data_IF_935168661795
#
_entry.id   IF_935168661795
#
_cell.length_a   1.000
_cell.length_b   1.000
_cell.length_c   1.000
_cell.angle_alpha   90.00
_cell.angle_beta   90.00
_cell.angle_gamma   90.00
#
_symmetry.space_group_name_H-M   'P 1'
#
loop_
_entity.id
_entity.type
_entity.pdbx_description
1 polymer ?
#
# COMPACT_ATOMS: atom_id res chain seq x y z
N UNK A 1 -57.08 0.59 10.10
CA UNK A 1 -55.75 0.22 10.32
C UNK A 1 -55.13 0.50 9.11
N UNK A 2 -54.05 0.57 9.00
CA UNK A 2 -52.73 0.93 8.69
C UNK A 2 -51.94 -0.60 8.06
N UNK A 3 -51.43 -0.87 7.40
CA UNK A 3 -49.96 -1.80 6.47
C UNK A 3 -49.44 -1.29 5.60
N UNK A 4 -48.10 -1.81 5.94
CA UNK A 4 -47.09 -1.43 4.72
C UNK A 4 -47.09 -1.81 3.60
N UNK A 5 -46.67 -1.60 2.34
CA UNK A 5 -46.85 -2.23 1.37
C UNK A 5 -45.79 -3.14 1.11
N UNK A 6 -44.56 -3.40 2.02
CA UNK A 6 -43.79 -4.34 2.01
C UNK A 6 -43.35 -4.53 3.92
N UNK A 7 -42.68 -5.88 3.68
CA UNK A 7 -42.35 -5.71 5.20
C UNK A 7 -41.50 -5.32 5.36
N UNK A 8 -41.63 -4.66 6.78
CA UNK A 8 -41.11 -3.85 7.78
C UNK A 8 -40.46 -4.06 9.22
N UNK A 9 -39.05 -4.78 9.27
CA UNK A 9 -38.77 -5.16 9.96
C UNK A 9 -38.99 -4.79 12.18
N UNK A 10 -39.25 -5.03 12.70
CA UNK A 10 -40.51 -5.38 14.22
C UNK A 10 -40.30 -3.98 14.99
N UNK A 11 -39.45 -2.69 14.59
CA UNK A 11 -39.49 -1.63 15.26
C UNK A 11 -40.58 -0.69 14.68
N UNK A 12 -41.17 -0.40 13.96
CA UNK A 12 -41.97 0.36 13.47
C UNK A 12 -42.96 0.96 14.31
N UNK A 13 -43.35 2.41 14.62
CA UNK A 13 -44.09 2.65 15.44
C UNK A 13 -44.93 3.53 14.70
N UNK A 14 -46.21 3.94 14.42
CA UNK A 14 -47.09 4.65 13.77
C UNK A 14 -48.21 5.45 14.78
N UNK A 15 -47.86 7.17 13.95
CA UNK A 15 -48.72 7.92 14.97
C UNK A 15 -49.50 8.55 14.25
N UNK A 16 -50.54 8.53 14.67
CA UNK A 16 -51.79 9.48 13.52
C UNK A 16 -51.96 10.90 14.24
N UNK A 17 -51.58 12.13 13.48
CA UNK A 17 -51.68 13.46 14.44
C UNK A 17 -52.98 14.42 13.89
N UNK A 18 -53.92 14.97 14.64
CA UNK A 18 -55.34 15.37 14.00
C UNK A 18 -54.80 16.91 13.87
N UNK A 19 -56.01 17.45 13.17
CA UNK A 19 -55.47 18.98 13.04
C UNK A 19 -55.77 19.58 14.43
N UNK A 20 -56.47 19.17 15.61
CA UNK A 20 -56.69 19.62 16.62
C UNK A 20 -55.40 19.94 17.78
N UNK A 21 -54.45 18.79 17.54
CA UNK A 21 -53.31 18.26 18.10
C UNK A 21 -53.12 17.13 18.51
N UNK A 22 -54.44 16.07 18.34
CA UNK A 22 -54.97 15.00 19.03
C UNK A 22 -53.04 14.13 18.39
N UNK A 23 -52.99 13.36 19.47
CA UNK A 23 -51.92 11.98 18.50
C UNK A 23 -52.68 10.83 19.53
N UNK A 24 -52.66 10.24 18.11
CA UNK A 24 -53.44 9.03 18.40
C UNK A 24 -51.82 7.78 18.19
N UNK A 25 -51.50 6.55 18.93
CA UNK A 25 -50.68 6.05 18.48
C UNK A 25 -51.38 4.44 18.22
N UNK A 26 -50.43 4.18 17.30
CA UNK A 26 -51.32 2.93 16.42
C UNK A 26 -50.60 1.64 17.20
N UNK A 27 -50.99 0.65 17.88
CA UNK A 27 -50.24 -0.54 18.59
C UNK A 27 -50.51 -1.63 16.75
N UNK A 28 -49.36 -2.26 16.81
CA UNK A 28 -49.18 -3.67 15.91
C UNK A 28 -50.69 -4.49 16.34
N UNK A 29 -51.62 -4.60 15.26
CA UNK A 29 -52.47 -5.40 15.02
C UNK A 29 -51.85 -7.08 15.31
N UNK A 30 -52.70 -7.51 16.22
CA UNK A 30 -52.40 -9.15 16.78
C UNK A 30 -52.21 -10.00 15.68
N UNK A 31 -52.85 -9.54 14.00
CA UNK A 31 -52.62 -10.61 13.52
C UNK A 31 -52.59 -10.50 11.93
N UNK A 32 -51.85 -8.98 12.00
CA UNK A 32 -51.66 -9.22 10.85
C UNK A 32 -49.97 -8.10 10.14
N UNK A 33 -49.33 -9.50 9.43
CA UNK A 33 -48.17 -8.62 9.10
C UNK A 33 -47.96 -7.31 8.71
N UNK A 34 -47.12 -6.13 9.23
CA UNK A 34 -47.11 -4.72 9.15
C UNK A 34 -48.12 -4.25 9.56
N UNK A 35 -49.15 -4.85 9.88
CA UNK A 35 -50.56 -3.99 10.79
C UNK A 35 -50.56 -3.37 11.46
N UNK A 36 -51.20 -2.14 11.71
CA UNK A 36 -51.53 -1.53 13.14
C UNK A 36 -53.18 -1.22 12.99
N UNK A 37 -53.26 -1.01 14.52
CA UNK A 37 -54.83 -0.37 14.04
C UNK A 37 -55.39 0.19 15.45
N UNK A 38 -56.16 1.25 15.22
CA UNK A 38 -57.20 1.53 16.88
C UNK A 38 -58.24 2.14 16.37
N UNK A 39 -59.65 2.13 16.85
CA UNK A 39 -60.61 3.10 16.99
C UNK A 39 -60.29 4.47 17.18
N UNK A 40 -60.20 5.51 15.97
CA UNK A 40 -59.93 6.45 15.99
C UNK A 40 -61.46 7.37 15.93
N UNK A 41 -61.53 8.91 16.06
CA UNK A 41 -62.83 9.69 15.98
C UNK A 41 -61.99 9.91 14.35
N UNK A 42 -64.26 9.96 13.48
CA UNK A 42 -63.64 10.60 11.84
C UNK A 42 -63.08 12.21 12.38
N UNK A 43 -62.43 11.98 11.04
CA UNK A 43 -61.57 13.43 10.51
C UNK A 43 -60.53 13.05 9.58
N UNK A 44 -59.45 14.02 9.29
CA UNK A 44 -58.45 13.63 8.91
C UNK A 44 -57.05 13.90 9.32
N UNK A 45 -56.11 12.91 9.52
CA UNK A 45 -54.82 12.50 9.94
C UNK A 45 -53.76 13.01 9.40
N UNK A 46 -52.91 13.28 9.97
CA UNK A 46 -51.79 12.97 9.39
C UNK A 46 -50.76 12.19 9.72
N UNK A 47 -50.07 10.93 9.20
CA UNK A 47 -49.34 9.60 9.36
C UNK A 47 -47.72 10.25 9.99
N UNK A 48 -47.19 9.62 10.93
CA UNK A 48 -46.15 10.19 11.54
C UNK A 48 -45.47 8.52 11.83
N UNK A 49 -44.70 7.74 11.04
CA UNK A 49 -43.85 6.66 11.11
C UNK A 49 -42.78 6.64 11.64
N UNK A 50 -41.91 6.54 12.64
CA UNK A 50 -40.88 5.88 13.28
C UNK A 50 -40.20 4.23 12.29
N UNK A 51 -39.55 4.74 11.48
CA UNK A 51 -39.06 3.59 11.16
C UNK A 51 -37.30 2.97 11.59
N UNK A 52 -37.83 1.39 11.67
CA UNK A 52 -36.16 0.98 11.51
C UNK A 52 -35.12 1.25 10.68
N UNK A 53 -33.89 1.50 10.85
CA UNK A 53 -32.86 1.66 10.03
C UNK A 53 -32.88 1.29 8.46
N UNK A 54 -32.64 1.74 7.19
CA UNK A 54 -32.86 1.50 5.58
C UNK A 54 -33.96 1.40 5.49
N UNK A 55 -35.27 2.07 5.91
CA UNK A 55 -37.06 2.20 5.63
C UNK A 55 -37.07 3.61 6.27
N UNK A 56 -38.08 4.20 4.89
CA UNK A 56 -38.51 5.06 4.44
C UNK A 56 -39.80 5.41 4.45
N UNK A 57 -40.60 6.19 4.51
CA UNK A 57 -41.79 6.07 3.72
C UNK A 57 -41.75 6.59 2.24
N UNK A 58 -42.69 6.46 1.46
CA UNK A 58 -42.27 6.52 -0.40
C UNK A 58 -43.21 8.15 -0.21
N UNK A 59 -43.88 8.42 0.69
CA UNK A 59 -44.61 9.94 0.37
C UNK A 59 -44.61 10.17 1.87
N UNK A 60 -44.23 11.79 1.94
CA UNK A 60 -43.84 12.27 2.91
C UNK A 60 -44.99 12.58 3.73
N UNK A 61 -45.21 12.36 5.31
CA UNK A 61 -46.89 12.60 6.33
C UNK A 61 -48.07 11.78 5.66
N UNK A 62 -48.16 11.05 5.18
CA UNK A 62 -49.55 11.15 4.42
C UNK A 62 -50.59 11.43 4.97
N UNK A 63 -51.54 11.76 4.64
CA UNK A 63 -52.83 12.18 4.77
C UNK A 63 -53.80 11.53 4.68
N UNK A 64 -54.49 10.82 6.06
CA UNK A 64 -55.11 9.34 6.75
C UNK A 64 -56.73 10.35 6.76
N UNK A 65 -57.66 9.79 5.72
CA UNK A 65 -58.97 10.01 6.07
C UNK A 65 -60.34 9.24 6.97
N UNK A 66 -60.41 9.51 8.06
CA UNK A 66 -61.39 8.39 8.75
C UNK A 66 -62.76 9.11 8.83
N UNK A 67 -63.38 7.96 7.79
CA UNK A 67 -64.77 8.13 7.40
C UNK A 67 -65.87 7.23 8.02
N UNK A 68 -66.51 7.70 8.80
CA UNK A 68 -68.07 6.74 9.31
C UNK A 68 -68.23 5.84 8.90
N UNK A 69 -68.84 4.84 9.52
CA UNK A 69 -69.88 3.73 9.15
C UNK A 69 -68.65 2.39 8.02
N UNK A 70 -67.87 2.94 7.93
CA UNK A 70 -66.64 1.86 7.32
C UNK A 70 -65.10 1.56 8.16
N UNK A 71 -64.83 0.32 7.74
CA UNK A 71 -63.76 -0.22 7.85
C UNK A 71 -62.77 0.48 7.41
N UNK A 72 -61.70 1.63 7.55
CA UNK A 72 -60.62 2.38 7.41
C UNK A 72 -59.52 1.72 7.69
N UNK A 73 -59.48 1.17 5.89
CA UNK A 73 -57.82 0.94 5.82
C UNK A 73 -56.85 0.99 5.13
N UNK A 74 -55.79 1.78 5.41
CA UNK A 74 -54.79 2.28 4.38
C UNK A 74 -53.57 1.37 4.25
N UNK A 75 -53.38 1.45 2.50
CA UNK A 75 -51.88 0.95 2.31
C UNK A 75 -50.78 1.74 2.16
N UNK A 76 -49.90 1.77 3.07
CA UNK A 76 -48.75 3.17 2.84
C UNK A 76 -47.71 2.33 2.34
N UNK A 77 -47.05 3.21 1.31
CA UNK A 77 -45.70 3.53 0.55
C UNK A 77 -44.61 2.90 1.31
N UNK A 78 -43.83 2.21 1.92
CA UNK A 78 -42.77 2.17 2.27
C UNK A 78 -41.21 1.98 1.31
N UNK A 79 -40.36 2.48 1.35
CA UNK A 79 -39.27 2.13 0.20
C UNK A 79 -38.11 1.60 1.66
N UNK A 80 -37.56 0.36 1.18
CA UNK A 80 -36.32 -0.65 1.60
C UNK A 80 -35.72 0.05 0.92
N UNK A 81 -34.12 0.14 1.91
CA UNK A 81 -32.44 0.83 1.42
C UNK A 81 -32.28 -0.27 2.52
N UNK A 82 -32.47 -1.21 2.74
CA UNK A 82 -31.49 -2.34 3.93
C UNK A 82 -30.41 -2.91 2.86
N UNK A 83 -31.32 -3.50 2.10
CA UNK A 83 -29.63 -4.05 0.67
C UNK A 83 -29.07 -3.40 0.56
N UNK A 84 -29.03 -2.33 0.21
CA UNK A 84 -28.43 -1.21 -0.56
C UNK A 84 -27.91 -0.55 0.63
N UNK A 85 -27.91 -0.15 2.27
CA UNK A 85 -27.00 0.18 2.77
C UNK A 85 -26.09 -0.97 3.46
N UNK A 86 -26.42 -2.63 2.99
CA UNK A 86 -25.40 -3.57 3.32
C UNK A 86 -24.25 -3.35 2.08
N UNK A 87 -25.25 -3.67 1.00
CA UNK A 87 -23.88 -3.17 -0.21
C UNK A 87 -22.99 -2.39 -0.15
N UNK A 88 -23.56 -0.97 0.53
CA UNK A 88 -22.48 0.08 0.31
C UNK A 88 -21.59 0.18 1.55
N UNK A 89 -21.98 -0.69 2.67
CA UNK A 89 -20.92 -1.57 3.83
C UNK A 89 -19.73 -2.39 3.32
N UNK A 90 -20.41 -2.70 2.35
CA UNK A 90 -19.81 -3.89 2.37
C UNK A 90 -18.69 -3.55 1.15
N UNK A 91 -18.57 -2.23 0.53
CA UNK A 91 -18.00 -1.80 -0.61
C UNK A 91 -17.02 -0.66 -0.09
N UNK A 92 -16.71 -0.64 1.27
CA UNK A 92 -15.89 0.21 2.52
C UNK A 92 -14.28 0.02 1.81
N UNK A 93 -14.53 -1.07 2.04
CA UNK A 93 -13.02 -1.62 1.72
C UNK A 93 -12.39 -2.02 0.22
N UNK A 94 -13.59 -2.22 -0.48
CA UNK A 94 -13.09 -2.39 -2.13
C UNK A 94 -12.27 -1.65 -2.99
N UNK A 95 -11.81 -0.52 -2.47
CA UNK A 95 -10.69 0.43 -3.16
C UNK A 95 -9.50 0.05 -2.70
N UNK A 96 -8.92 -0.64 -1.49
CA UNK A 96 -7.85 -0.93 -0.92
C UNK A 96 -7.73 -2.33 -1.36
N UNK A 97 -8.02 -3.12 -2.33
CA UNK A 97 -8.52 -4.31 -2.58
C UNK A 97 -7.78 -4.11 -4.40
N UNK A 98 -6.57 -5.20 -5.00
CA UNK A 98 -5.81 -5.22 -6.03
C UNK A 98 -7.07 -5.16 -7.01
N UNK A 99 -8.30 -5.99 -6.78
CA UNK A 99 -9.20 -5.72 -8.13
C UNK A 99 -10.13 -4.80 -8.32
N UNK A 100 -9.73 -3.62 -7.30
CA UNK A 100 -9.81 -2.10 -7.45
C UNK A 100 -8.85 -1.12 -8.29
N UNK A 101 -7.57 -1.28 -7.22
CA UNK A 101 -7.15 -0.68 -7.72
C UNK A 101 -5.85 -0.94 -8.60
N UNK A 102 -6.15 -2.27 -9.11
CA UNK A 102 -5.56 -2.47 -10.89
C UNK A 102 -6.32 -3.18 -11.83
N UNK A 103 -7.77 -2.66 -11.22
CA UNK A 103 -8.54 -2.28 -12.64
C UNK A 103 -8.47 -2.09 -14.02
N UNK A 104 -8.15 -2.12 -14.93
CA UNK A 104 -8.93 -1.94 -16.24
C UNK A 104 -9.59 -0.51 -16.24
N UNK A 105 -9.20 0.73 -16.73
CA UNK A 105 -9.73 1.85 -16.31
C UNK A 105 -11.17 2.26 -16.15
N UNK A 106 -11.61 1.65 -17.83
CA UNK A 106 -13.32 1.70 -17.69
C UNK A 106 -14.21 0.44 -17.08
N UNK A 107 -13.62 -0.25 -16.35
CA UNK A 107 -14.31 -1.23 -15.00
C UNK A 107 -14.10 -0.64 -14.12
N UNK A 108 -12.88 0.30 -13.89
CA UNK A 108 -13.06 0.91 -12.36
C UNK A 108 -13.77 2.43 -12.65
N UNK A 109 -13.79 3.05 -13.31
CA UNK A 109 -14.90 4.17 -13.90
C UNK A 109 -16.10 3.94 -13.69
N UNK A 110 -16.58 2.71 -14.14
CA UNK A 110 -18.05 2.30 -14.05
C UNK A 110 -18.33 1.80 -12.11
N UNK A 111 -17.55 0.80 -12.00
CA UNK A 111 -17.53 0.58 -10.39
C UNK A 111 -17.45 2.36 -9.87
N UNK A 112 -16.98 3.19 -9.93
CA UNK A 112 -17.02 4.52 -9.36
C UNK A 112 -18.32 5.24 -9.08
N UNK A 113 -18.53 5.13 -10.66
CA UNK A 113 -20.14 5.77 -10.89
C UNK A 113 -21.12 5.04 -10.81
N UNK A 114 -21.63 3.96 -10.10
CA UNK A 114 -22.18 2.68 -9.78
C UNK A 114 -22.17 3.15 -8.00
N UNK A 115 -20.76 3.28 -7.56
CA UNK A 115 -20.78 3.40 -6.01
C UNK A 115 -21.11 4.99 -5.91
N UNK A 116 -20.99 6.05 -7.00
CA UNK A 116 -21.83 7.77 -6.36
C UNK A 116 -23.62 7.12 -6.82
N UNK A 117 -23.89 6.45 -7.18
CA UNK A 117 -25.51 6.50 -7.65
C UNK A 117 -25.82 5.34 -6.82
N UNK A 118 -25.71 4.68 -6.26
CA UNK A 118 -25.74 4.11 -4.60
C UNK A 118 -25.57 4.75 -3.98
N UNK A 119 -24.77 5.46 -3.50
CA UNK A 119 -24.96 6.87 -2.47
C UNK A 119 -26.14 7.61 -2.48
N UNK A 120 -26.40 8.54 -3.98
CA UNK A 120 -27.17 8.96 -3.93
C UNK A 120 -28.58 8.67 -3.88
N UNK A 121 -28.64 7.48 -4.01
CA UNK A 121 -29.92 6.56 -3.87
C UNK A 121 -30.47 6.61 -2.56
N UNK A 122 -29.54 6.27 -1.54
CA UNK A 122 -29.31 6.05 -0.26
C UNK A 122 -29.77 7.58 0.11
N UNK A 123 -29.37 8.66 -0.09
CA UNK A 123 -29.50 9.61 1.02
C UNK A 123 -30.91 10.80 0.27
N UNK A 124 -31.32 10.73 -1.48
CA UNK A 124 -31.79 10.98 -2.18
C UNK A 124 -33.74 10.45 -1.68
N UNK A 125 -34.31 11.28 -2.13
CA UNK A 125 -35.75 10.87 -1.89
C UNK A 125 -36.36 9.63 -3.56
N UNK A 126 -36.15 8.36 -4.00
CA UNK A 126 -36.43 7.74 -4.96
C UNK A 126 -37.43 6.27 -4.71
N UNK A 127 -37.75 6.11 -5.84
CA UNK A 127 -38.47 4.68 -5.71
C UNK A 127 -37.87 3.85 -5.44
N UNK A 128 -38.59 2.84 -5.11
CA UNK A 128 -37.85 1.38 -4.57
C UNK A 128 -37.24 0.80 -6.15
N UNK A 129 -37.80 1.01 -7.14
CA UNK A 129 -37.37 0.26 -8.53
C UNK A 129 -35.90 1.06 -8.64
N UNK A 130 -35.69 2.27 -8.22
CA UNK A 130 -34.55 3.38 -8.54
C UNK A 130 -33.75 2.71 -7.36
N UNK A 131 -34.26 2.51 -6.10
CA UNK A 131 -33.01 1.89 -5.11
C UNK A 131 -32.84 0.75 -5.80
N UNK A 132 -33.54 -0.55 -6.14
CA UNK A 132 -33.45 -1.91 -6.76
C UNK A 132 -32.03 -2.04 -7.91
N UNK A 133 -32.57 -1.08 -9.24
CA UNK A 133 -31.19 -0.66 -9.82
C UNK A 133 -30.12 -0.12 -9.48
N UNK A 134 -29.86 0.54 -8.74
CA UNK A 134 -28.58 1.16 -7.83
C UNK A 134 -27.89 0.11 -7.37
N UNK A 135 -28.83 -0.89 -6.52
CA UNK A 135 -28.20 -2.21 -5.86
C UNK A 135 -27.53 -2.66 -7.26
N UNK A 136 -28.18 -3.58 -7.74
CA UNK A 136 -27.97 -4.22 -9.36
C UNK A 136 -26.90 -3.66 -9.87
N UNK A 137 -27.13 -2.45 -9.99
CA UNK A 137 -26.07 -1.63 -11.39
C UNK A 137 -24.71 -1.91 -10.24
N UNK A 138 -24.53 -1.54 -9.07
CA UNK A 138 -23.23 -1.61 -7.81
C UNK A 138 -23.13 -2.87 -7.38
N UNK A 139 -23.59 -3.82 -7.13
CA UNK A 139 -23.40 -5.61 -7.50
C UNK A 139 -22.34 -6.11 -8.66
N UNK A 140 -22.95 -5.51 -9.79
CA UNK A 140 -22.91 -5.66 -11.22
C UNK A 140 -21.28 -5.33 -11.57
N UNK A 141 -21.12 -3.83 -11.22
CA UNK A 141 -19.78 -3.16 -11.61
C UNK A 141 -18.52 -3.86 -10.74
N UNK A 142 -18.96 -3.99 -9.51
CA UNK A 142 -18.56 -4.72 -8.52
C UNK A 142 -17.73 -5.94 -8.93
N UNK A 143 -18.31 -7.04 -9.14
CA UNK A 143 -18.55 -8.54 -9.92
C UNK A 143 -17.08 -8.09 -10.95
N UNK A 144 -17.24 -6.98 -11.61
CA UNK A 144 -16.20 -6.86 -13.01
C UNK A 144 -15.43 -6.02 -12.98
N UNK A 145 -14.85 -6.11 -11.73
CA UNK A 145 -13.74 -5.58 -11.34
C UNK A 145 -12.69 -6.57 -11.51
N UNK A 146 -11.49 -6.57 -12.65
CA UNK A 146 -10.98 -6.68 -13.08
C UNK A 146 -9.49 -6.34 -12.67
N UNK A 147 -9.01 -6.27 -11.80
CA UNK A 147 -7.18 -5.96 -11.22
C UNK A 147 -7.00 -7.38 -10.43
N UNK A 148 -5.54 -7.70 -10.94
CA UNK A 148 -5.21 -9.13 -10.47
C UNK A 148 -3.86 -8.40 -9.28
N UNK A 149 -3.09 -9.04 -8.29
CA UNK A 149 -2.88 -9.20 -7.32
C UNK A 149 -1.70 -8.06 -8.19
N UNK A 150 -0.73 -7.48 -7.43
CA UNK A 150 0.69 -7.07 -8.05
C UNK A 150 1.42 -7.25 -7.84
N UNK A 151 2.15 -7.81 -8.97
CA UNK A 151 3.78 -8.58 -8.92
C UNK A 151 4.99 -7.57 -8.36
N UNK A 152 4.33 -8.17 -6.99
CA UNK A 152 5.33 -7.81 -5.66
C UNK A 152 6.77 -8.78 -6.14
N UNK A 153 6.76 -9.83 -6.60
CA UNK A 153 8.23 -10.58 -7.04
C UNK A 153 8.92 -9.82 -8.23
N UNK A 154 8.45 -9.12 -8.82
CA UNK A 154 9.21 -8.65 -9.81
C UNK A 154 10.20 -7.50 -8.86
N UNK A 155 9.54 -6.84 -8.17
CA UNK A 155 10.05 -5.75 -7.23
C UNK A 155 12.03 -6.56 -6.56
N UNK A 156 11.11 -7.65 -6.00
CA UNK A 156 12.05 -8.80 -4.94
C UNK A 156 13.48 -9.09 -5.94
N UNK A 157 13.19 -9.44 -7.21
CA UNK A 157 14.41 -9.84 -8.30
C UNK A 157 15.18 -8.19 -9.05
N UNK A 158 14.18 -7.42 -8.75
CA UNK A 158 15.16 -6.06 -8.99
C UNK A 158 15.61 -5.69 -8.13
N UNK A 159 15.46 -6.04 -6.52
CA UNK A 159 16.29 -6.13 -5.75
C UNK A 159 17.40 -6.74 -5.43
N UNK A 160 17.40 -7.76 -6.00
CA UNK A 160 18.70 -8.60 -5.91
C UNK A 160 19.44 -8.27 -7.09
N UNK A 161 18.85 -7.75 -8.36
CA UNK A 161 19.65 -7.21 -9.69
C UNK A 161 20.44 -6.49 -8.83
N UNK A 162 20.08 -5.33 -8.08
CA UNK A 162 20.70 -4.22 -7.83
C UNK A 162 21.52 -4.49 -6.95
N UNK A 163 21.64 -5.39 -6.04
CA UNK A 163 22.69 -5.99 -4.71
C UNK A 163 23.54 -6.74 -5.69
N UNK A 164 23.65 -6.83 -6.65
CA UNK A 164 24.18 -7.48 -8.04
C UNK A 164 25.37 -6.63 -8.61
N UNK A 165 24.75 -5.50 -8.72
CA UNK A 165 25.26 -4.65 -9.85
C UNK A 165 25.70 -3.62 -9.20
N UNK A 166 25.72 -3.41 -7.96
CA UNK A 166 26.47 -2.40 -6.66
C UNK A 166 27.61 -3.24 -6.68
N UNK A 167 28.14 -4.22 -6.54
CA UNK A 167 29.08 -5.36 -6.87
C UNK A 167 29.86 -5.05 -7.99
N UNK A 168 29.98 -4.39 -9.01
CA UNK A 168 30.59 -3.91 -10.23
C UNK A 168 31.32 -3.08 -10.37
N UNK A 169 32.62 -2.90 -10.84
CA UNK A 169 33.32 -1.44 -11.20
C UNK A 169 32.29 -0.68 -12.22
N UNK A 170 31.33 -1.06 -13.18
CA UNK A 170 30.47 -0.50 -13.57
C UNK A 170 29.60 0.48 -12.56
N UNK A 171 29.28 0.31 -11.42
CA UNK A 171 28.25 1.16 -10.22
C UNK A 171 30.06 2.18 -9.64
N UNK A 172 30.60 0.58 -9.12
CA UNK A 172 31.72 1.24 -8.14
C UNK A 172 32.84 2.66 -8.73
N UNK A 173 32.64 2.70 -9.92
CA UNK A 173 33.46 3.81 -10.99
C UNK A 173 32.60 4.41 -11.59
N UNK A 174 31.18 4.50 -11.62
CA UNK A 174 30.38 5.20 -12.22
C UNK A 174 30.45 7.28 -11.46
N UNK A 175 30.30 7.77 -12.38
CA UNK A 175 29.83 9.47 -11.81
C UNK A 175 28.95 9.55 -10.37
N UNK A 176 29.27 9.92 -9.46
CA UNK A 176 28.33 10.09 -8.25
C UNK A 176 27.40 10.75 -8.91
N UNK A 177 27.08 11.44 -9.77
CA UNK A 177 25.41 11.89 -9.60
C UNK A 177 24.72 10.56 -10.82
N UNK A 178 24.78 9.79 -11.34
CA UNK A 178 24.55 8.62 -11.97
C UNK A 178 24.37 7.38 -10.89
N UNK A 179 25.51 7.22 -10.19
CA UNK A 179 25.30 6.42 -9.14
C UNK A 179 24.63 6.68 -7.91
N UNK A 180 24.08 8.06 -7.39
CA UNK A 180 23.48 8.35 -6.75
C UNK A 180 21.39 7.84 -7.21
N UNK A 181 21.54 8.75 -8.78
CA UNK A 181 20.08 8.90 -8.67
C UNK A 181 19.70 7.11 -9.20
N UNK A 182 20.93 5.75 -9.53
CA UNK A 182 20.19 4.76 -9.54
C UNK A 182 20.20 4.57 -8.07
N UNK A 183 20.85 4.90 -7.06
CA UNK A 183 20.70 4.39 -5.80
C UNK A 183 19.39 4.95 -5.31
N UNK A 184 19.08 6.18 -5.57
CA UNK A 184 17.66 6.75 -5.25
C UNK A 184 16.15 6.14 -5.99
N UNK A 185 16.53 5.50 -7.39
CA UNK A 185 15.34 4.81 -8.13
C UNK A 185 15.16 3.42 -7.31
N UNK A 186 16.32 2.53 -6.26
CA UNK A 186 16.37 1.44 -6.19
C UNK A 186 15.63 1.64 -4.58
N UNK A 187 15.54 2.87 -3.82
CA UNK A 187 15.03 3.36 -2.85
C UNK A 187 13.40 3.57 -3.06
N UNK A 188 13.29 4.00 -4.13
CA UNK A 188 11.76 3.65 -4.72
C UNK A 188 10.95 2.32 -4.53
N UNK A 189 11.65 1.75 -5.30
CA UNK A 189 11.47 0.19 -5.26
C UNK A 189 11.13 -1.14 -3.77
N UNK A 190 12.39 -0.63 -2.94
CA UNK A 190 12.40 -1.01 -1.62
C UNK A 190 11.39 -0.87 -0.73
N UNK A 191 11.09 0.69 -1.11
CA UNK A 191 9.58 1.30 -0.59
C UNK A 191 8.80 0.62 -1.11
N UNK A 192 8.45 0.35 -1.83
CA UNK A 192 6.95 -0.18 -2.68
C UNK A 192 7.42 -2.10 -2.51
N UNK A 193 8.21 -2.66 -2.32
CA UNK A 193 8.26 -3.59 -2.33
C UNK A 193 7.63 -4.30 -0.58
N UNK A 194 7.62 -3.33 0.30
CA UNK A 194 7.18 -3.54 1.52
C UNK A 194 5.58 -2.90 1.69
N UNK A 195 4.99 -2.36 0.98
CA UNK A 195 3.72 -1.88 0.74
C UNK A 195 2.83 -2.64 0.83
N UNK A 196 2.02 -3.08 1.06
CA UNK A 196 0.72 -4.10 1.26
C UNK A 196 -0.09 -3.99 0.44
N UNK A 197 -0.73 -2.46 0.08
CA UNK A 197 -1.55 -1.69 -0.56
C UNK A 197 -0.82 -0.91 -2.56
N UNK A 198 0.69 -1.45 -2.51
CA UNK A 198 0.95 -1.20 -3.75
C UNK A 198 0.62 -1.54 -5.30
N UNK A 199 0.06 -0.53 -5.88
CA UNK A 199 -0.41 -0.78 -7.35
C UNK A 199 0.34 -1.32 -8.60
N UNK A 200 -0.40 -1.90 -8.87
CA UNK A 200 0.80 -2.50 -10.58
C UNK A 200 1.25 -1.43 -11.16
N UNK A 201 0.71 0.05 -11.56
CA UNK A 201 1.10 1.05 -12.08
C UNK A 201 2.88 1.57 -11.50
N UNK A 202 2.38 1.35 -9.95
CA UNK A 202 3.46 1.65 -9.18
C UNK A 202 4.69 1.09 -9.54
N UNK A 203 4.63 -0.57 -9.49
CA UNK A 203 5.62 -1.30 -9.74
C UNK A 203 6.31 -0.82 -11.09
N UNK A 204 5.41 -0.51 -12.49
CA UNK A 204 5.73 -0.71 -13.27
C UNK A 204 6.72 0.85 -13.53
N UNK A 205 5.85 1.86 -12.94
CA UNK A 205 6.95 2.94 -12.64
C UNK A 205 8.57 2.99 -12.49
N UNK A 206 8.29 2.38 -10.99
CA UNK A 206 9.57 2.32 -10.19
C UNK A 206 10.67 0.94 -11.17
N UNK A 207 9.96 0.24 -11.33
CA UNK A 207 10.63 -0.75 -12.56
C UNK A 207 11.31 0.18 -13.60
N UNK A 208 10.86 0.54 -14.41
CA UNK A 208 10.88 1.46 -15.45
C UNK A 208 12.12 2.50 -15.09
N UNK A 209 11.92 3.34 -14.17
CA UNK A 209 13.24 4.53 -13.74
C UNK A 209 14.41 3.76 -13.28
N UNK A 210 14.20 2.82 -12.20
CA UNK A 210 15.42 2.04 -11.74
C UNK A 210 16.20 1.36 -13.32
N UNK A 211 15.39 0.71 -13.90
CA UNK A 211 16.41 0.25 -15.63
C UNK A 211 16.90 1.32 -16.32
N UNK A 212 16.44 2.63 -16.37
CA UNK A 212 16.82 3.49 -16.68
C UNK A 212 17.73 4.35 -16.02
N UNK A 213 17.68 4.18 -14.52
CA UNK A 213 18.86 4.58 -14.00
C UNK A 213 20.45 3.83 -13.98
N UNK A 214 19.75 2.27 -14.15
CA UNK A 214 21.04 0.93 -15.01
C UNK A 214 22.16 1.72 -15.89
N UNK A 215 21.01 2.02 -16.71
CA UNK A 215 21.33 2.16 -18.38
C UNK A 215 22.28 3.09 -18.15
N UNK A 216 22.11 4.07 -17.01
CA UNK A 216 23.38 4.96 -17.08
C UNK A 216 24.87 4.90 -16.64
N UNK A 217 24.92 3.78 -15.85
CA UNK A 217 25.59 3.77 -15.23
C UNK A 217 27.22 3.34 -16.43
N UNK A 218 27.84 4.16 -16.25
CA UNK A 218 29.12 4.24 -17.50
C UNK A 218 30.52 3.68 -16.47
N UNK A 219 30.51 3.67 -15.56
CA UNK A 219 32.05 2.44 -14.60
C UNK A 219 32.87 1.99 -15.31
N UNK A 220 34.08 1.99 -15.46
CA UNK A 220 34.37 0.84 -16.13
C UNK A 220 35.16 -0.22 -14.56
N UNK A 221 34.74 -1.50 -15.40
CA UNK A 221 35.88 -2.37 -14.29
C UNK A 221 37.11 -1.96 -14.17
N UNK A 222 36.72 -2.24 -12.49
CA UNK A 222 38.21 -2.18 -11.61
C UNK A 222 38.99 -2.50 -12.23
N UNK A 223 40.45 -2.25 -12.22
CA UNK A 223 41.87 -3.06 -12.48
C UNK A 223 42.71 -3.34 -10.87
N UNK A 224 42.47 -4.29 -10.54
CA UNK A 224 43.37 -4.96 -9.76
C UNK A 224 44.77 -5.12 -9.85
N UNK A 225 45.04 -5.44 -10.87
CA UNK A 225 45.84 -6.19 -11.28
C UNK A 225 47.51 -5.17 -10.56
N UNK A 226 47.76 -3.82 -10.38
CA UNK A 226 48.50 -3.43 -9.97
C UNK A 226 48.69 -3.68 -8.27
N UNK A 227 47.82 -3.75 -7.99
CA UNK A 227 47.43 -4.12 -6.15
C UNK A 227 47.55 -5.65 -5.66
N UNK A 228 47.52 -6.46 -6.88
CA UNK A 228 47.40 -8.04 -6.66
C UNK A 228 49.28 -8.16 -6.78
N UNK A 229 49.71 -7.28 -7.89
CA UNK A 229 51.28 -7.60 -7.98
C UNK A 229 51.94 -7.05 -6.82
N UNK A 230 51.29 -5.85 -6.44
CA UNK A 230 52.28 -5.95 -4.85
C UNK A 230 51.79 -6.34 -3.88
N UNK A 231 50.46 -6.94 -4.00
CA UNK A 231 50.28 -7.96 -2.17
C UNK A 231 51.39 -8.73 -2.54
N UNK A 232 51.89 -9.69 -3.67
CA UNK A 232 52.62 -10.68 -4.25
C UNK A 232 53.78 -10.41 -3.51
N UNK A 233 54.07 -9.29 -4.33
CA UNK A 233 55.67 -8.90 -4.19
C UNK A 233 55.94 -8.25 -2.21
N UNK A 234 55.00 -7.82 -1.37
CA UNK A 234 55.06 -7.73 0.06
C UNK A 234 54.88 -8.48 0.64
N UNK A 235 53.91 -10.05 0.40
CA UNK A 235 54.91 -11.41 0.86
C UNK A 235 56.09 -11.65 1.21
N UNK A 236 56.74 -12.19 -0.04
CA UNK A 236 58.10 -11.63 -0.02
C UNK A 236 59.34 -10.55 0.55
N UNK A 237 58.67 -9.54 0.87
CA UNK A 237 59.19 -8.69 2.01
C UNK A 237 58.76 -9.04 3.20
N UNK A 238 57.48 -9.16 3.78
CA UNK A 238 57.01 -9.93 5.18
C UNK A 238 58.30 -11.01 5.29
N UNK A 239 58.60 -12.52 4.42
CA UNK A 239 59.27 -12.92 5.00
C UNK A 239 61.00 -13.25 4.74
N UNK A 240 61.42 -11.78 4.48
CA UNK A 240 63.10 -12.21 3.92
C UNK A 240 63.68 -10.30 4.95
N UNK A 241 63.34 -9.58 4.47
CA UNK A 241 63.61 -8.24 4.82
C UNK A 241 63.49 -7.92 6.12
N UNK A 242 65.23 -7.39 6.31
CA UNK A 242 65.10 -6.76 7.88
C UNK A 242 64.76 -5.83 8.50
N UNK A 243 64.00 -4.77 7.10
CA UNK A 243 63.06 -3.23 7.74
C UNK A 243 61.87 -4.11 8.13
N UNK A 244 61.39 -4.96 7.74
CA UNK A 244 60.01 -5.31 8.14
C UNK A 244 60.27 -6.03 9.50
N UNK A 245 60.80 -7.68 9.62
CA UNK A 245 61.47 -8.27 10.59
C UNK A 245 61.93 -7.78 11.74
N UNK A 246 62.68 -6.80 11.89
CA UNK A 246 63.66 -6.41 12.49
C UNK A 246 62.71 -5.11 12.95
N UNK A 247 61.41 -4.19 13.03
CA UNK A 247 61.02 -3.09 12.86
C UNK A 247 60.02 -3.07 14.53
N UNK A 248 59.83 -1.82 14.93
CA UNK A 248 58.80 -1.43 15.64
C UNK A 248 57.23 -2.19 15.82
N UNK A 249 57.38 -2.33 17.02
CA UNK A 249 55.87 -3.46 17.25
C UNK A 249 54.56 -2.42 16.59
N UNK A 250 54.34 -1.08 16.91
CA UNK A 250 53.76 0.18 16.45
C UNK A 250 53.88 0.11 15.04
N UNK A 251 55.42 0.16 14.52
CA UNK A 251 55.15 0.51 12.88
C UNK A 251 54.77 -0.72 11.91
N UNK A 252 55.04 -2.12 12.60
CA UNK A 252 55.10 -2.88 12.10
C UNK A 252 53.51 -3.95 12.22
N UNK A 253 52.58 -3.01 12.97
CA UNK A 253 50.80 -3.56 13.12
C UNK A 253 50.20 -2.34 12.26
N UNK A 254 50.93 -1.27 12.00
CA UNK A 254 49.73 -0.09 11.51
C UNK A 254 50.46 -0.89 9.65
N UNK A 255 52.00 -0.91 9.09
CA UNK A 255 51.72 -2.12 7.88
C UNK A 255 50.75 -2.79 8.09
N UNK A 256 50.80 -3.99 8.50
CA UNK A 256 50.25 -5.13 8.62
C UNK A 256 48.68 -4.93 8.16
N UNK A 257 48.22 -4.37 9.21
CA UNK A 257 46.81 -3.41 9.23
C UNK A 257 46.40 -2.88 8.05
N UNK A 258 47.24 -2.00 7.57
CA UNK A 258 47.14 -1.54 5.49
C UNK A 258 47.28 -2.97 4.82
N UNK A 259 48.18 -3.48 5.06
CA UNK A 259 48.64 -5.10 4.19
C UNK A 259 47.06 -5.78 4.21
N UNK A 260 46.67 -5.65 5.46
CA UNK A 260 45.48 -6.68 5.79
C UNK A 260 44.11 -6.14 5.14
N UNK A 261 44.19 -4.54 4.88
CA UNK A 261 42.77 -3.71 4.12
C UNK A 261 43.02 -4.01 2.72
N UNK A 262 44.34 -3.64 1.90
CA UNK A 262 44.59 -4.08 0.48
C UNK A 262 44.35 -5.48 0.30
N UNK A 263 44.32 -6.63 1.32
CA UNK A 263 44.33 -8.13 1.09
C UNK A 263 42.48 -7.71 0.83
N UNK A 264 41.78 -6.97 1.50
CA UNK A 264 40.39 -6.82 1.76
C UNK A 264 39.41 -6.44 0.44
N UNK A 265 40.17 -5.39 0.12
CA UNK A 265 40.09 -4.40 -0.75
C UNK A 265 40.26 -5.34 -2.35
N UNK A 266 41.30 -5.94 -2.38
CA UNK A 266 41.59 -7.53 -3.79
C UNK A 266 40.31 -7.74 -3.68
N UNK A 267 39.91 -8.45 -2.59
CA UNK A 267 38.92 -9.59 -3.10
C UNK A 267 37.58 -8.88 -3.18
N UNK A 268 37.46 -8.13 -2.81
CA UNK A 268 36.08 -7.08 -2.89
C UNK A 268 35.74 -6.90 -4.62
N UNK A 269 34.93 -7.76 -4.90
CA UNK A 269 34.14 -6.96 -6.28
C UNK A 269 33.74 -6.05 -6.77
N UNK A 270 32.94 -5.45 -5.35
CA UNK A 270 32.62 -3.73 -5.77
C UNK A 270 33.39 -2.48 -5.53
N UNK A 271 34.58 -2.91 -5.17
CA UNK A 271 35.55 -1.90 -4.97
C UNK A 271 36.11 -1.10 -5.96
N UNK A 272 35.90 0.63 -5.97
CA UNK A 272 36.12 1.03 -6.80
C UNK A 272 37.52 0.94 -7.27
N UNK A 273 37.61 1.55 -8.43
CA UNK A 273 39.43 2.12 -8.62
C UNK A 273 40.27 2.99 -7.49
N UNK A 274 39.12 4.09 -6.79
CA UNK A 274 39.79 4.86 -6.27
C UNK A 274 39.81 3.76 -5.08
N UNK A 275 39.25 2.94 -4.25
CA UNK A 275 39.27 2.30 -3.23
C UNK A 275 40.90 1.43 -3.54
N UNK A 276 40.97 1.07 -5.01
CA UNK A 276 42.58 0.13 -4.69
C UNK A 276 43.53 1.27 -4.85
N UNK A 277 43.50 2.27 -5.43
CA UNK A 277 44.69 3.45 -5.50
C UNK A 277 44.92 3.87 -3.67
N UNK A 278 43.83 4.03 -3.27
CA UNK A 278 43.74 4.53 -1.35
C UNK A 278 44.81 2.89 -0.58
N UNK A 279 44.46 1.81 -1.35
CA UNK A 279 44.73 0.92 -0.55
C UNK A 279 46.24 0.98 -0.69
N UNK A 280 46.51 0.79 -1.92
CA UNK A 280 48.05 0.66 -2.67
C UNK A 280 48.97 1.99 -1.71
N UNK A 281 48.26 3.32 -1.88
CA UNK A 281 49.06 4.31 -1.46
C UNK A 281 49.72 4.02 0.17
N UNK A 282 47.97 3.53 1.03
CA UNK A 282 48.07 3.44 2.35
C UNK A 282 48.95 2.49 2.77
N UNK A 283 49.31 1.44 1.83
CA UNK A 283 50.10 0.35 2.39
C UNK A 283 51.56 0.91 2.09
N UNK A 284 52.35 1.14 0.57
CA UNK A 284 53.19 1.73 0.58
C UNK A 284 54.00 3.14 1.18
N UNK A 285 52.84 3.74 1.76
CA UNK A 285 53.30 5.13 2.64
C UNK A 285 53.28 4.20 4.81
N UNK A 286 52.92 3.13 5.10
CA UNK A 286 53.23 2.15 6.14
C UNK A 286 54.31 1.32 6.12
N UNK A 287 54.85 1.30 4.97
CA UNK A 287 56.39 0.35 4.06
C UNK A 287 57.02 1.31 4.58
N UNK A 288 57.14 2.79 4.42
CA UNK A 288 58.35 3.45 4.09
C UNK A 288 58.39 3.64 5.88
N UNK A 289 57.92 3.38 6.70
CA UNK A 289 57.78 3.54 7.89
C UNK A 289 58.59 2.38 8.63
N UNK A 290 59.26 1.69 8.16
CA UNK A 290 59.55 0.17 8.65
C UNK A 290 61.03 0.59 7.92
N UNK A 291 61.99 0.72 9.49
CA UNK A 291 62.97 0.91 9.70
C UNK A 291 64.27 0.08 10.39
N UNK A 292 63.48 -1.43 10.30
CA UNK A 292 63.92 -2.61 11.29
C UNK A 292 65.10 -2.75 10.95
N UNK A 293 66.53 -3.05 11.88
CA UNK A 293 67.51 -3.45 11.74
C UNK A 293 68.30 -4.90 11.81
N UNK A 294 68.80 -5.91 11.31
CA UNK A 294 69.13 -7.01 12.14
C UNK A 294 69.90 -6.48 13.43
N UNK A 295 70.15 -7.14 14.42
CA UNK A 295 70.40 -6.99 15.43
C UNK A 295 72.21 -7.36 15.03
N UNK A 296 73.17 -6.78 15.49
CA UNK A 296 74.43 -7.20 15.40
C UNK A 296 74.94 -8.00 16.49
N UNK A 297 75.71 -8.89 15.25
CA UNK A 297 76.35 -10.50 16.40
C UNK A 297 76.93 -9.97 17.91
N UNK A 298 76.70 -10.72 18.40
CA UNK A 298 77.25 -10.39 19.97
C UNK A 298 78.58 -11.09 19.87
N UNK A 299 79.75 -10.11 19.93
CA UNK A 299 81.01 -10.72 19.94
C UNK A 299 80.87 -11.35 21.06
N UNK A 300 82.57 -12.37 20.74
CA UNK A 300 82.82 -13.75 21.46
C UNK A 300 83.71 -13.28 22.32
N UNK A 301 83.66 -13.29 23.69
CA UNK A 301 84.86 -12.67 24.84
C UNK A 301 86.20 -13.23 24.20
#
# INVERSE_FOLDING_TARGET
>A
SISFDQSVSKAATIVLKGADGENFVLPAEKYGKNGFGKSVATGQYTLVATLPTGYELAEEAPVISVVAGRNNHYRIGVISKVDLLAALNNQAAVTKTAQYFNASADKKEAYDQALQAAQAALTNKVSQEQVNQALASLEAASQALDGKVSNVAALKEAMQAYDATTKTGRYANAKEKVRRDYDRAFQTVALLAVDPTVKQEQINQALAELSRAEGKLNGKATDFSSLEKYIKEELKFQEKNAKFIYAGNEEKEAYLAAFKDAQTILSNPGASQQDVKDALTALKNAKKKLHGKKPKAARRP
#
